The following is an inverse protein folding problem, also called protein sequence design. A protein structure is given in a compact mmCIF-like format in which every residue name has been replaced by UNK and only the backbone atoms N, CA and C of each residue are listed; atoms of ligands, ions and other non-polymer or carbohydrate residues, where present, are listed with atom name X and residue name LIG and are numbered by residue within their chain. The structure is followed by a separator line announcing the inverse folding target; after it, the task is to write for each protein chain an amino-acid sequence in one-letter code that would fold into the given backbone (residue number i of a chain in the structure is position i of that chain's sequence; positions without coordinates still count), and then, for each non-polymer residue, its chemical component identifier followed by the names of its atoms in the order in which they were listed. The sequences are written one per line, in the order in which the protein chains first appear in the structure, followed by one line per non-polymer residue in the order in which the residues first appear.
data_IF_398317833948
#
_entry.id   IF_398317833948
#
_cell.length_a   1.000
_cell.length_b   1.000
_cell.length_c   1.000
_cell.angle_alpha   90.00
_cell.angle_beta   90.00
_cell.angle_gamma   90.00
#
_symmetry.space_group_name_H-M   'P 1'
#
loop_
_entity.id
_entity.type
_entity.pdbx_description
1 polymer ?
2 non-polymer ?
3 non-polymer ?
4 non-polymer ?
5 water ?
#
# COMPACT_ATOMS: atom_id res chain seq x y z
N UNK A 2 -7.08 -7.30 -16.50
CA UNK A 2 -5.96 -8.21 -16.83
C UNK A 2 -4.64 -7.45 -16.93
N UNK A 3 -3.54 -8.12 -16.62
CA UNK A 3 -2.21 -7.54 -16.76
C UNK A 3 -1.43 -8.28 -17.84
N UNK A 4 -0.58 -7.55 -18.56
CA UNK A 4 0.28 -8.15 -19.57
C UNK A 4 -0.47 -8.83 -20.69
N UNK A 5 -1.59 -8.26 -21.10
CA UNK A 5 -2.35 -8.81 -22.21
C UNK A 5 -2.41 -7.82 -23.37
N UNK A 6 -2.67 -8.32 -24.57
CA UNK A 6 -2.66 -7.46 -25.74
C UNK A 6 -3.39 -6.15 -25.46
N UNK A 7 -2.72 -5.04 -25.78
CA UNK A 7 -3.25 -3.72 -25.48
C UNK A 7 -3.74 -2.99 -26.74
N UNK A 8 -4.99 -2.55 -26.71
CA UNK A 8 -5.55 -1.75 -27.78
C UNK A 8 -4.95 -0.34 -27.78
N UNK A 9 -5.02 0.31 -28.93
CA UNK A 9 -4.55 1.69 -29.09
C UNK A 9 -5.33 2.67 -28.21
N UNK A 10 -4.65 3.71 -27.73
CA UNK A 10 -5.33 4.80 -27.04
C UNK A 10 -6.11 5.62 -28.08
N UNK A 11 -7.23 6.23 -27.68
CA UNK A 11 -7.90 7.13 -28.61
C UNK A 11 -7.16 8.46 -28.69
N UNK A 12 -7.53 9.28 -29.67
CA UNK A 12 -7.07 10.68 -29.72
C UNK A 12 -7.40 11.37 -28.41
N UNK A 13 -6.41 12.08 -27.86
CA UNK A 13 -6.60 12.86 -26.64
C UNK A 13 -5.93 14.21 -26.82
N UNK A 14 -6.53 15.26 -26.28
CA UNK A 14 -5.92 16.59 -26.28
C UNK A 14 -5.52 16.96 -24.86
N UNK A 15 -4.23 17.16 -24.65
CA UNK A 15 -3.68 17.52 -23.34
C UNK A 15 -2.38 18.29 -23.53
N UNK A 16 -1.91 18.99 -22.48
CA UNK A 16 -0.68 19.76 -22.62
C UNK A 16 0.53 18.90 -22.98
N UNK A 17 1.35 19.39 -23.90
CA UNK A 17 2.55 18.68 -24.32
C UNK A 17 3.54 18.59 -23.14
N UNK A 18 4.13 17.39 -22.92
CA UNK A 18 5.22 17.31 -21.93
C UNK A 18 6.35 18.28 -22.30
N UNK A 19 6.96 18.89 -21.28
CA UNK A 19 8.04 19.86 -21.46
C UNK A 19 9.39 19.21 -21.12
N UNK A 20 10.14 18.79 -22.15
CA UNK A 20 11.43 18.09 -21.96
C UNK A 20 12.44 18.90 -21.12
N UNK A 21 12.43 20.22 -21.29
CA UNK A 21 13.40 21.08 -20.62
C UNK A 21 12.85 21.79 -19.37
N UNK A 22 11.79 21.22 -18.78
CA UNK A 22 11.22 21.72 -17.52
C UNK A 22 10.99 20.55 -16.57
N UNK A 23 11.68 20.53 -15.41
CA UNK A 23 11.42 19.44 -14.47
C UNK A 23 9.97 19.48 -13.95
N UNK A 24 9.33 18.33 -13.77
CA UNK A 24 7.94 18.33 -13.30
C UNK A 24 7.85 18.68 -11.82
N UNK A 25 8.94 18.44 -11.08
CA UNK A 25 9.09 18.96 -9.71
C UNK A 25 10.53 19.44 -9.55
N UNK A 26 10.70 20.57 -8.87
CA UNK A 26 12.02 21.16 -8.57
C UNK A 26 12.43 20.98 -7.11
N UNK A 27 11.53 20.40 -6.31
CA UNK A 27 11.71 20.32 -4.86
C UNK A 27 11.85 18.90 -4.32
N UNK A 28 11.56 17.90 -5.16
CA UNK A 28 11.59 16.51 -4.72
C UNK A 28 12.20 15.59 -5.78
N UNK A 29 12.65 14.41 -5.33
CA UNK A 29 13.10 13.34 -6.20
C UNK A 29 11.89 12.61 -6.80
N UNK A 30 11.81 12.53 -8.13
CA UNK A 30 10.64 11.90 -8.78
C UNK A 30 10.92 10.55 -9.45
N UNK A 31 12.15 10.09 -9.34
CA UNK A 31 12.53 8.76 -9.83
C UNK A 31 13.63 8.19 -8.93
N UNK A 32 13.52 6.90 -8.60
CA UNK A 32 14.55 6.27 -7.76
C UNK A 32 15.81 5.97 -8.60
N UNK A 33 16.94 5.65 -7.93
CA UNK A 33 18.13 5.31 -8.72
C UNK A 33 18.02 3.99 -9.50
N UNK A 34 16.99 3.19 -9.23
CA UNK A 34 16.71 2.03 -10.07
C UNK A 34 15.56 2.29 -11.05
N UNK A 35 15.29 3.57 -11.31
CA UNK A 35 14.33 4.02 -12.32
C UNK A 35 12.88 3.63 -12.04
N UNK A 36 12.51 3.61 -10.76
CA UNK A 36 11.10 3.49 -10.38
C UNK A 36 10.57 4.91 -10.14
N UNK A 37 9.42 5.24 -10.76
CA UNK A 37 8.81 6.54 -10.46
C UNK A 37 8.48 6.71 -8.98
N UNK A 38 8.71 7.90 -8.45
CA UNK A 38 8.23 8.27 -7.12
C UNK A 38 7.02 9.17 -7.36
N UNK A 39 5.85 8.74 -6.88
CA UNK A 39 4.59 9.34 -7.28
C UNK A 39 4.21 10.55 -6.41
N UNK A 40 4.36 11.74 -6.98
CA UNK A 40 3.95 13.00 -6.36
C UNK A 40 2.95 13.69 -7.29
N UNK A 41 2.10 14.56 -6.74
CA UNK A 41 1.26 15.40 -7.58
C UNK A 41 2.14 16.23 -8.51
N UNK A 42 1.75 16.32 -9.79
CA UNK A 42 2.53 17.00 -10.81
C UNK A 42 3.40 16.08 -11.67
N UNK A 43 3.53 14.81 -11.27
CA UNK A 43 4.32 13.85 -12.06
C UNK A 43 3.50 13.11 -13.10
N UNK A 44 2.18 13.07 -12.90
CA UNK A 44 1.32 12.24 -13.76
C UNK A 44 0.12 12.98 -14.33
N UNK A 45 -0.28 12.58 -15.54
CA UNK A 45 -1.55 12.99 -16.14
C UNK A 45 -2.53 11.85 -15.94
N UNK A 46 -3.48 12.04 -15.03
CA UNK A 46 -4.42 10.98 -14.65
C UNK A 46 -5.34 10.56 -15.81
N UNK A 47 -5.59 11.47 -16.75
CA UNK A 47 -6.45 11.14 -17.90
C UNK A 47 -5.80 10.06 -18.79
N UNK A 48 -4.49 10.20 -19.02
CA UNK A 48 -3.76 9.18 -19.80
C UNK A 48 -3.75 7.84 -19.04
N UNK A 49 -3.43 7.89 -17.75
CA UNK A 49 -3.35 6.66 -16.95
C UNK A 49 -4.70 5.97 -16.84
N UNK A 50 -5.77 6.72 -16.61
CA UNK A 50 -7.12 6.14 -16.58
C UNK A 50 -7.46 5.40 -17.87
N UNK A 51 -7.12 6.01 -19.01
CA UNK A 51 -7.31 5.35 -20.30
C UNK A 51 -6.56 4.04 -20.37
N UNK A 52 -5.27 4.07 -20.08
CA UNK A 52 -4.45 2.85 -20.14
C UNK A 52 -5.02 1.73 -19.29
N UNK A 53 -5.42 2.05 -18.05
CA UNK A 53 -5.90 1.01 -17.14
C UNK A 53 -7.33 0.56 -17.42
N UNK A 54 -8.20 1.48 -17.87
CA UNK A 54 -9.57 1.07 -18.24
C UNK A 54 -9.59 0.16 -19.46
N UNK A 55 -8.72 0.43 -20.43
CA UNK A 55 -8.64 -0.39 -21.64
C UNK A 55 -8.22 -1.83 -21.31
N UNK A 56 -7.59 -2.00 -20.15
CA UNK A 56 -7.17 -3.32 -19.69
C UNK A 56 -8.20 -3.96 -18.74
N UNK A 57 -9.32 -3.25 -18.52
CA UNK A 57 -10.39 -3.64 -17.58
C UNK A 57 -9.80 -4.08 -16.23
N UNK A 58 -9.01 -3.19 -15.66
CA UNK A 58 -8.30 -3.44 -14.40
C UNK A 58 -9.24 -3.54 -13.21
N UNK A 59 -9.05 -4.58 -12.39
CA UNK A 59 -9.73 -4.73 -11.11
C UNK A 59 -8.73 -4.60 -9.98
N UNK A 60 -9.06 -3.76 -9.00
CA UNK A 60 -8.18 -3.53 -7.85
C UNK A 60 -8.83 -4.06 -6.59
N UNK A 61 -8.10 -4.93 -5.87
CA UNK A 61 -8.51 -5.35 -4.54
C UNK A 61 -7.89 -4.45 -3.48
N UNK A 62 -8.69 -4.12 -2.46
CA UNK A 62 -8.21 -3.35 -1.32
C UNK A 62 -8.44 -4.15 -0.05
N UNK A 63 -7.36 -4.49 0.64
CA UNK A 63 -7.45 -5.26 1.90
C UNK A 63 -7.31 -4.36 3.12
N UNK A 64 -8.12 -4.68 4.12
CA UNK A 64 -8.10 -3.95 5.37
C UNK A 64 -8.47 -4.91 6.50
N UNK A 65 -7.80 -4.76 7.64
CA UNK A 65 -8.04 -5.61 8.80
C UNK A 65 -8.74 -4.80 9.87
N UNK A 66 -9.86 -5.34 10.36
CA UNK A 66 -10.64 -4.68 11.40
C UNK A 66 -10.93 -5.68 12.50
N UNK A 67 -9.95 -5.83 13.39
CA UNK A 67 -9.98 -6.84 14.44
C UNK A 67 -10.27 -6.15 15.76
N UNK A 68 -11.12 -6.78 16.58
CA UNK A 68 -11.49 -6.26 17.89
C UNK A 68 -12.07 -4.84 17.76
N UNK A 69 -11.53 -3.88 18.49
CA UNK A 69 -12.13 -2.54 18.53
C UNK A 69 -11.97 -1.74 17.24
N UNK A 70 -11.11 -2.21 16.33
CA UNK A 70 -10.84 -1.49 15.09
C UNK A 70 -11.97 -1.54 14.06
N UNK A 71 -13.01 -2.33 14.34
CA UNK A 71 -14.22 -2.32 13.50
C UNK A 71 -14.86 -0.93 13.45
N UNK A 72 -14.63 -0.12 14.50
CA UNK A 72 -15.19 1.23 14.57
C UNK A 72 -14.69 2.16 13.47
N UNK A 73 -13.55 1.82 12.85
CA UNK A 73 -12.94 2.65 11.81
C UNK A 73 -13.48 2.36 10.41
N UNK A 74 -14.19 1.24 10.26
CA UNK A 74 -14.64 0.80 8.94
C UNK A 74 -15.58 1.76 8.21
N UNK A 75 -16.51 2.38 8.94
CA UNK A 75 -17.53 3.21 8.29
C UNK A 75 -16.87 4.36 7.55
N UNK A 76 -16.04 5.14 8.27
CA UNK A 76 -15.37 6.27 7.62
C UNK A 76 -14.37 5.83 6.55
N UNK A 77 -13.66 4.73 6.80
CA UNK A 77 -12.69 4.21 5.83
C UNK A 77 -13.38 3.90 4.50
N UNK A 78 -14.45 3.10 4.55
CA UNK A 78 -15.16 2.68 3.35
C UNK A 78 -15.90 3.83 2.64
N UNK A 79 -16.54 4.71 3.41
CA UNK A 79 -17.26 5.89 2.87
C UNK A 79 -16.33 6.80 2.09
N UNK A 80 -15.15 7.07 2.66
CA UNK A 80 -14.18 7.91 2.01
C UNK A 80 -13.48 7.20 0.84
N UNK A 81 -13.28 5.89 0.95
CA UNK A 81 -12.75 5.13 -0.20
C UNK A 81 -13.69 5.24 -1.41
N UNK A 82 -14.99 5.23 -1.14
CA UNK A 82 -15.99 5.38 -2.20
C UNK A 82 -15.87 6.71 -2.92
N UNK A 83 -15.42 7.74 -2.22
CA UNK A 83 -15.27 9.05 -2.84
C UNK A 83 -13.96 9.22 -3.61
N UNK A 84 -12.91 8.49 -3.18
CA UNK A 84 -11.55 8.80 -3.62
C UNK A 84 -10.69 7.68 -4.22
N UNK A 85 -11.05 6.42 -3.96
CA UNK A 85 -10.18 5.29 -4.31
C UNK A 85 -10.61 4.62 -5.62
N UNK A 86 -9.78 4.76 -6.65
CA UNK A 86 -9.97 4.05 -7.92
C UNK A 86 -11.36 4.26 -8.53
N UNK A 87 -11.92 5.45 -8.36
CA UNK A 87 -13.26 5.74 -8.88
C UNK A 87 -13.27 5.60 -10.40
N UNK A 88 -14.22 4.83 -10.92
CA UNK A 88 -14.34 4.56 -12.35
C UNK A 88 -13.82 3.19 -12.74
N UNK A 89 -13.06 2.58 -11.83
CA UNK A 89 -12.48 1.25 -12.05
C UNK A 89 -13.19 0.20 -11.21
N UNK A 90 -12.98 -1.08 -11.54
CA UNK A 90 -13.55 -2.18 -10.76
C UNK A 90 -12.76 -2.31 -9.46
N UNK A 91 -13.48 -2.32 -8.34
CA UNK A 91 -12.87 -2.45 -7.01
C UNK A 91 -13.52 -3.58 -6.22
N UNK A 92 -12.71 -4.36 -5.53
CA UNK A 92 -13.19 -5.39 -4.61
C UNK A 92 -12.56 -5.13 -3.24
N UNK A 93 -13.38 -4.71 -2.27
CA UNK A 93 -12.92 -4.56 -0.90
C UNK A 93 -12.90 -5.91 -0.21
N UNK A 94 -11.83 -6.16 0.55
CA UNK A 94 -11.75 -7.36 1.37
C UNK A 94 -11.55 -6.93 2.82
N UNK A 95 -12.60 -7.10 3.62
CA UNK A 95 -12.56 -6.76 5.04
C UNK A 95 -12.32 -8.01 5.87
N UNK A 96 -11.13 -8.09 6.46
CA UNK A 96 -10.76 -9.18 7.37
C UNK A 96 -11.17 -8.77 8.78
N UNK A 97 -12.00 -9.58 9.42
CA UNK A 97 -12.51 -9.22 10.76
C UNK A 97 -12.83 -10.45 11.61
N UNK A 98 -12.79 -10.28 12.93
CA UNK A 98 -13.30 -11.31 13.84
C UNK A 98 -14.78 -11.10 14.21
N UNK A 99 -15.39 -10.04 13.65
CA UNK A 99 -16.78 -9.67 13.96
C UNK A 99 -17.54 -9.33 12.67
N UNK A 100 -17.93 -10.35 11.89
CA UNK A 100 -18.65 -10.09 10.63
C UNK A 100 -19.90 -9.20 10.79
N UNK A 101 -20.60 -9.34 11.91
CA UNK A 101 -21.82 -8.58 12.14
C UNK A 101 -21.57 -7.10 12.44
N UNK A 102 -20.34 -6.75 12.76
CA UNK A 102 -19.98 -5.36 13.07
C UNK A 102 -19.55 -4.57 11.83
N UNK A 103 -19.55 -5.20 10.66
CA UNK A 103 -19.17 -4.48 9.44
C UNK A 103 -20.34 -3.60 9.01
N UNK A 104 -20.11 -2.27 8.90
CA UNK A 104 -21.20 -1.35 8.53
C UNK A 104 -21.67 -1.56 7.08
N UNK A 105 -22.96 -1.32 6.87
CA UNK A 105 -23.56 -1.42 5.54
C UNK A 105 -23.30 -0.13 4.78
N UNK A 106 -22.21 -0.11 4.02
CA UNK A 106 -21.82 1.09 3.28
C UNK A 106 -22.31 0.96 1.83
N UNK A 107 -22.92 2.03 1.33
CA UNK A 107 -23.47 2.05 -0.02
C UNK A 107 -22.33 2.18 -1.03
N UNK A 108 -22.26 1.24 -1.98
CA UNK A 108 -21.15 1.22 -2.93
C UNK A 108 -21.58 1.65 -4.33
N UNK A 109 -20.67 2.31 -5.04
CA UNK A 109 -20.88 2.68 -6.44
C UNK A 109 -20.91 1.47 -7.35
N UNK A 110 -21.42 1.64 -8.57
CA UNK A 110 -21.48 0.52 -9.53
C UNK A 110 -20.07 -0.05 -9.83
N UNK A 111 -19.99 -1.37 -9.98
CA UNK A 111 -18.73 -2.02 -10.32
C UNK A 111 -17.80 -2.22 -9.13
N UNK A 112 -18.34 -2.00 -7.93
CA UNK A 112 -17.56 -2.12 -6.70
C UNK A 112 -18.26 -3.10 -5.75
N UNK A 113 -17.48 -3.99 -5.14
CA UNK A 113 -18.07 -4.99 -4.24
C UNK A 113 -17.24 -5.18 -2.97
N UNK A 114 -17.86 -5.76 -1.96
CA UNK A 114 -17.20 -5.98 -0.68
C UNK A 114 -17.43 -7.39 -0.19
N UNK A 115 -16.36 -8.04 0.24
CA UNK A 115 -16.42 -9.37 0.84
C UNK A 115 -15.89 -9.30 2.26
N UNK A 116 -16.60 -9.96 3.18
CA UNK A 116 -16.14 -10.07 4.55
C UNK A 116 -15.45 -11.43 4.75
N UNK A 117 -14.22 -11.37 5.25
CA UNK A 117 -13.41 -12.56 5.48
C UNK A 117 -13.20 -12.74 6.98
N UNK A 118 -13.84 -13.76 7.55
CA UNK A 118 -13.70 -14.00 8.98
C UNK A 118 -12.37 -14.65 9.28
N UNK A 119 -11.65 -14.07 10.23
CA UNK A 119 -10.38 -14.63 10.69
C UNK A 119 -10.37 -14.64 12.22
N UNK A 120 -9.37 -15.32 12.77
CA UNK A 120 -9.17 -15.34 14.21
C UNK A 120 -8.53 -14.02 14.66
N UNK A 121 -8.85 -13.63 15.90
CA UNK A 121 -8.20 -12.50 16.55
C UNK A 121 -7.06 -13.00 17.42
N UNK A 122 -5.91 -12.33 17.32
CA UNK A 122 -4.80 -12.59 18.24
C UNK A 122 -4.91 -11.63 19.42
N UNK A 123 -4.40 -12.07 20.57
CA UNK A 123 -4.47 -11.30 21.82
C UNK A 123 -3.63 -10.03 21.76
N UNK A 124 -2.38 -10.16 21.30
CA UNK A 124 -1.45 -9.02 21.22
C UNK A 124 -1.67 -8.21 19.94
N UNK A 125 -1.68 -6.89 20.07
CA UNK A 125 -1.82 -6.01 18.90
C UNK A 125 -0.67 -6.21 17.91
N UNK A 126 0.50 -6.56 18.42
CA UNK A 126 1.67 -6.84 17.57
C UNK A 126 1.42 -8.06 16.66
N UNK A 127 0.81 -9.10 17.21
CA UNK A 127 0.47 -10.29 16.43
C UNK A 127 -0.68 -10.07 15.45
N UNK A 128 -1.69 -9.32 15.88
CA UNK A 128 -2.74 -8.90 14.95
C UNK A 128 -2.12 -8.21 13.74
N UNK A 129 -1.21 -7.27 14.00
CA UNK A 129 -0.53 -6.55 12.92
C UNK A 129 0.33 -7.46 12.06
N UNK A 130 1.17 -8.28 12.70
CA UNK A 130 2.11 -9.14 11.98
C UNK A 130 1.45 -10.23 11.16
N UNK A 131 0.41 -10.86 11.73
CA UNK A 131 -0.29 -11.97 11.07
C UNK A 131 -1.12 -11.56 9.84
N UNK A 132 -1.23 -10.25 9.59
CA UNK A 132 -1.75 -9.77 8.32
C UNK A 132 -0.97 -10.35 7.14
N UNK A 133 0.34 -10.50 7.29
CA UNK A 133 1.18 -11.05 6.21
C UNK A 133 0.74 -12.47 5.84
N UNK A 134 0.59 -13.34 6.84
CA UNK A 134 0.12 -14.72 6.63
C UNK A 134 -1.25 -14.75 5.97
N UNK A 135 -2.17 -13.93 6.49
CA UNK A 135 -3.56 -13.94 6.04
C UNK A 135 -3.68 -13.41 4.60
N UNK A 136 -2.94 -12.34 4.28
CA UNK A 136 -2.95 -11.83 2.91
C UNK A 136 -2.38 -12.89 1.94
N UNK A 137 -1.27 -13.50 2.33
CA UNK A 137 -0.64 -14.54 1.52
C UNK A 137 -1.59 -15.72 1.26
N UNK A 138 -2.26 -16.19 2.31
CA UNK A 138 -3.19 -17.31 2.22
C UNK A 138 -4.32 -17.02 1.23
N UNK A 139 -4.85 -15.79 1.30
CA UNK A 139 -5.98 -15.42 0.45
C UNK A 139 -5.61 -15.09 -0.99
N UNK A 140 -4.33 -14.84 -1.25
CA UNK A 140 -3.86 -14.72 -2.63
C UNK A 140 -4.25 -15.97 -3.45
N UNK A 141 -4.29 -17.17 -2.83
CA UNK A 141 -4.77 -18.40 -3.47
C UNK A 141 -6.29 -18.56 -3.34
N UNK A 142 -6.81 -18.34 -2.15
CA UNK A 142 -8.24 -18.52 -1.89
C UNK A 142 -9.13 -17.78 -2.88
N UNK A 143 -8.76 -16.54 -3.20
CA UNK A 143 -9.56 -15.77 -4.14
C UNK A 143 -8.89 -14.65 -4.91
N UNK A 144 -7.81 -14.07 -4.39
CA UNK A 144 -7.27 -12.86 -5.02
C UNK A 144 -6.79 -13.13 -6.45
N UNK A 145 -6.13 -14.26 -6.66
CA UNK A 145 -5.61 -14.61 -7.99
C UNK A 145 -6.71 -14.66 -9.05
N UNK A 146 -7.90 -15.12 -8.66
CA UNK A 146 -9.01 -15.26 -9.59
C UNK A 146 -9.87 -13.99 -9.71
N UNK A 147 -9.77 -13.11 -8.72
CA UNK A 147 -10.69 -11.97 -8.61
C UNK A 147 -10.15 -10.59 -8.91
N UNK A 148 -8.88 -10.35 -8.67
CA UNK A 148 -8.30 -9.01 -8.88
C UNK A 148 -6.97 -9.07 -9.65
N UNK A 149 -6.58 -7.93 -10.21
CA UNK A 149 -5.30 -7.80 -10.92
C UNK A 149 -4.23 -7.25 -9.99
N UNK A 150 -4.62 -6.29 -9.16
CA UNK A 150 -3.73 -5.67 -8.22
C UNK A 150 -4.32 -5.72 -6.82
N UNK A 151 -3.44 -5.72 -5.82
CA UNK A 151 -3.85 -5.65 -4.42
C UNK A 151 -3.23 -4.42 -3.78
N UNK A 152 -4.04 -3.71 -3.00
CA UNK A 152 -3.59 -2.58 -2.20
C UNK A 152 -3.88 -2.95 -0.74
N UNK A 153 -2.85 -2.89 0.11
CA UNK A 153 -2.95 -3.38 1.48
C UNK A 153 -2.70 -2.25 2.47
N UNK A 154 -3.73 -1.88 3.23
CA UNK A 154 -3.66 -0.68 4.06
C UNK A 154 -4.17 -0.89 5.49
N UNK A 155 -3.79 0.03 6.38
CA UNK A 155 -4.35 0.15 7.74
C UNK A 155 -5.76 0.72 7.68
N UNK A 156 -6.59 0.36 8.66
CA UNK A 156 -8.00 0.74 8.69
C UNK A 156 -8.27 2.07 9.40
N UNK A 157 -7.38 2.47 10.30
CA UNK A 157 -7.59 3.66 11.14
C UNK A 157 -7.16 4.93 10.40
N UNK A 158 -7.76 5.09 9.22
CA UNK A 158 -7.34 6.06 8.23
C UNK A 158 -8.59 6.52 7.46
N UNK A 159 -8.44 7.60 6.72
CA UNK A 159 -9.48 8.09 5.82
C UNK A 159 -8.87 8.65 4.55
N UNK A 160 -9.59 8.49 3.44
CA UNK A 160 -9.21 9.12 2.18
C UNK A 160 -9.72 10.55 2.17
N UNK A 161 -8.86 11.48 1.77
CA UNK A 161 -9.16 12.90 1.69
C UNK A 161 -9.05 13.44 0.27
N UNK A 162 -8.38 12.67 -0.60
CA UNK A 162 -8.14 13.12 -1.97
C UNK A 162 -7.86 11.91 -2.86
N UNK A 163 -7.77 12.15 -4.15
CA UNK A 163 -7.58 11.12 -5.18
C UNK A 163 -6.48 10.08 -4.85
N UNK A 164 -6.86 8.80 -4.85
CA UNK A 164 -5.91 7.68 -4.85
C UNK A 164 -6.33 6.75 -5.99
N UNK A 165 -5.58 6.81 -7.08
CA UNK A 165 -6.00 6.11 -8.29
C UNK A 165 -4.94 5.26 -8.95
N UNK A 166 -5.14 5.00 -10.24
CA UNK A 166 -4.32 4.03 -10.97
C UNK A 166 -2.84 4.42 -11.12
N UNK A 167 -2.52 5.68 -10.83
CA UNK A 167 -1.12 6.12 -10.79
C UNK A 167 -0.23 5.30 -9.82
N UNK A 168 -0.86 4.62 -8.85
CA UNK A 168 -0.08 3.82 -7.88
C UNK A 168 0.21 2.40 -8.38
N UNK A 169 -0.51 1.97 -9.41
CA UNK A 169 -0.49 0.55 -9.81
C UNK A 169 0.75 0.18 -10.61
N UNK A 170 1.33 -0.97 -10.27
CA UNK A 170 2.66 -1.38 -10.73
C UNK A 170 2.88 -2.78 -10.14
N UNK A 171 3.88 -3.54 -10.65
CA UNK A 171 4.07 -4.85 -10.04
C UNK A 171 4.31 -4.85 -8.52
N UNK A 172 5.07 -3.88 -8.01
CA UNK A 172 5.34 -3.84 -6.58
C UNK A 172 5.57 -2.41 -6.11
N UNK A 173 4.81 -1.97 -5.12
CA UNK A 173 5.03 -0.63 -4.56
C UNK A 173 5.11 -0.58 -3.04
N UNK A 174 5.92 0.35 -2.55
CA UNK A 174 5.95 0.75 -1.16
C UNK A 174 5.69 2.25 -1.10
N UNK A 175 5.51 2.75 0.13
CA UNK A 175 5.14 4.15 0.36
C UNK A 175 6.13 4.76 1.34
N UNK A 176 6.59 5.97 1.05
CA UNK A 176 7.46 6.69 1.98
C UNK A 176 6.73 7.00 3.29
N UNK A 177 7.28 6.48 4.39
CA UNK A 177 6.74 6.75 5.72
C UNK A 177 6.77 8.26 6.01
N UNK A 178 5.64 8.82 6.49
CA UNK A 178 5.57 10.27 6.67
C UNK A 178 6.53 10.83 7.72
N UNK A 179 6.95 10.00 8.68
CA UNK A 179 7.84 10.49 9.72
C UNK A 179 9.30 10.58 9.33
N UNK A 180 9.66 10.01 8.17
CA UNK A 180 11.08 9.79 7.88
C UNK A 180 11.53 10.12 6.45
N UNK A 181 10.66 10.69 5.62
CA UNK A 181 11.01 10.93 4.22
C UNK A 181 12.23 11.87 4.05
N UNK A 182 12.42 12.77 5.01
CA UNK A 182 13.59 13.66 4.99
C UNK A 182 14.78 13.21 5.83
N UNK A 183 14.70 12.01 6.40
CA UNK A 183 15.75 11.50 7.29
C UNK A 183 16.89 10.79 6.54
N UNK A 184 18.08 10.84 7.14
CA UNK A 184 19.22 10.04 6.65
C UNK A 184 19.03 8.59 7.08
N UNK A 185 19.61 7.68 6.31
CA UNK A 185 19.43 6.23 6.56
C UNK A 185 19.84 5.77 7.96
N UNK A 186 20.88 6.38 8.53
CA UNK A 186 21.33 6.01 9.87
C UNK A 186 20.24 6.27 10.93
N UNK A 187 19.37 7.25 10.67
CA UNK A 187 18.26 7.59 11.56
C UNK A 187 17.02 6.72 11.38
N UNK A 188 16.95 5.97 10.28
CA UNK A 188 15.80 5.09 10.02
C UNK A 188 15.65 4.08 11.15
N UNK A 189 14.41 3.80 11.55
CA UNK A 189 14.17 2.84 12.63
C UNK A 189 14.04 1.41 12.09
N UNK A 190 14.96 1.03 11.21
CA UNK A 190 15.09 -0.37 10.77
C UNK A 190 15.43 -1.25 11.97
N UNK A 191 15.13 -2.54 11.87
CA UNK A 191 15.69 -3.51 12.82
C UNK A 191 17.22 -3.53 12.72
N UNK A 192 17.91 -3.34 13.85
CA UNK A 192 19.38 -3.22 13.88
C UNK A 192 20.12 -4.39 14.56
N UNK A 193 19.37 -5.38 15.05
CA UNK A 193 20.00 -6.55 15.68
C UNK A 193 20.23 -7.63 14.62
N UNK A 194 21.50 -8.05 14.42
CA UNK A 194 21.84 -9.06 13.43
C UNK A 194 21.14 -10.41 13.63
N UNK A 195 20.63 -10.65 14.84
CA UNK A 195 19.94 -11.91 15.16
C UNK A 195 18.56 -12.02 14.50
N UNK A 196 18.05 -10.90 14.00
CA UNK A 196 16.73 -10.85 13.36
C UNK A 196 16.86 -10.93 11.84
N UNK A 197 15.91 -11.65 11.21
CA UNK A 197 15.82 -11.71 9.76
C UNK A 197 15.59 -10.34 9.12
N UNK A 198 15.08 -9.39 9.91
CA UNK A 198 14.79 -8.04 9.39
C UNK A 198 15.99 -7.11 9.46
N UNK A 199 17.11 -7.60 9.97
CA UNK A 199 18.33 -6.78 10.15
C UNK A 199 18.78 -6.02 8.90
N UNK A 200 19.01 -4.71 9.05
CA UNK A 200 19.62 -3.87 8.03
C UNK A 200 20.70 -3.00 8.71
N UNK A 201 21.98 -3.13 8.27
CA UNK A 201 23.10 -2.35 8.79
C UNK A 201 22.94 -0.85 8.56
N UNK A 202 23.67 -0.04 9.33
CA UNK A 202 23.63 1.42 9.27
C UNK A 202 23.99 2.02 7.91
N UNK A 203 24.75 1.29 7.09
CA UNK A 203 25.19 1.78 5.80
C UNK A 203 24.35 1.28 4.60
N UNK A 204 23.23 0.64 4.89
CA UNK A 204 22.31 0.17 3.84
C UNK A 204 20.93 0.79 3.98
N UNK A 205 20.17 0.79 2.90
CA UNK A 205 18.80 1.30 2.93
C UNK A 205 18.60 2.44 1.95
N UNK A 206 17.48 2.40 1.24
CA UNK A 206 17.11 3.45 0.30
C UNK A 206 16.15 4.42 0.96
N UNK A 207 15.05 3.87 1.49
CA UNK A 207 13.98 4.64 2.10
C UNK A 207 13.46 3.89 3.32
N UNK A 208 12.72 4.60 4.18
CA UNK A 208 11.93 3.95 5.21
C UNK A 208 10.47 3.86 4.74
N UNK A 209 10.04 2.65 4.40
CA UNK A 209 8.68 2.44 3.88
C UNK A 209 7.69 2.23 5.03
N UNK A 210 6.47 2.73 4.85
CA UNK A 210 5.41 2.55 5.85
C UNK A 210 4.70 1.22 5.71
N UNK A 211 4.60 0.49 6.82
CA UNK A 211 3.81 -0.76 6.84
C UNK A 211 2.33 -0.59 6.55
N UNK A 212 1.84 0.65 6.63
CA UNK A 212 0.41 0.95 6.50
C UNK A 212 -0.11 1.05 5.06
N UNK A 213 0.77 0.95 4.06
CA UNK A 213 0.35 1.14 2.65
C UNK A 213 1.36 0.54 1.68
N UNK A 214 1.05 -0.67 1.18
CA UNK A 214 1.88 -1.31 0.16
C UNK A 214 0.98 -2.12 -0.78
N UNK A 215 1.54 -2.60 -1.88
CA UNK A 215 0.75 -3.41 -2.81
C UNK A 215 1.48 -3.73 -4.10
N UNK A 216 0.71 -4.09 -5.11
CA UNK A 216 1.25 -4.48 -6.41
C UNK A 216 0.38 -5.53 -7.07
N UNK A 217 0.95 -6.25 -8.03
CA UNK A 217 0.23 -7.36 -8.66
C UNK A 217 0.01 -8.46 -7.63
N UNK A 218 -1.01 -9.29 -7.85
CA UNK A 218 -1.27 -10.36 -6.90
C UNK A 218 -0.04 -11.25 -6.72
N UNK A 219 0.62 -11.58 -7.84
CA UNK A 219 1.84 -12.42 -7.79
C UNK A 219 2.92 -11.81 -6.90
N UNK A 220 3.16 -10.51 -7.05
CA UNK A 220 4.23 -9.87 -6.26
C UNK A 220 3.85 -9.67 -4.81
N UNK A 221 2.57 -9.36 -4.55
CA UNK A 221 2.09 -9.26 -3.17
C UNK A 221 2.15 -10.64 -2.48
N UNK A 222 1.82 -11.71 -3.18
CA UNK A 222 1.98 -13.07 -2.62
C UNK A 222 3.42 -13.31 -2.19
N UNK A 223 4.37 -13.00 -3.08
CA UNK A 223 5.78 -13.16 -2.78
C UNK A 223 6.23 -12.36 -1.57
N UNK A 224 5.87 -11.07 -1.55
CA UNK A 224 6.22 -10.20 -0.43
C UNK A 224 5.64 -10.73 0.89
N UNK A 225 4.35 -11.02 0.91
CA UNK A 225 3.69 -11.38 2.16
C UNK A 225 4.15 -12.74 2.70
N UNK A 226 4.40 -13.69 1.79
CA UNK A 226 4.88 -14.98 2.24
C UNK A 226 6.32 -14.90 2.73
N UNK A 227 7.14 -14.09 2.06
CA UNK A 227 8.52 -13.89 2.50
C UNK A 227 8.57 -13.26 3.88
N UNK A 228 7.74 -12.25 4.11
CA UNK A 228 7.71 -11.59 5.41
C UNK A 228 7.19 -12.54 6.50
N UNK A 229 6.12 -13.31 6.20
CA UNK A 229 5.60 -14.29 7.14
C UNK A 229 6.66 -15.34 7.51
N UNK A 230 7.30 -15.91 6.49
CA UNK A 230 8.33 -16.93 6.76
C UNK A 230 9.49 -16.35 7.59
N UNK A 231 9.88 -15.10 7.31
CA UNK A 231 10.92 -14.39 8.09
C UNK A 231 10.50 -14.14 9.55
N UNK A 232 9.23 -13.80 9.75
CA UNK A 232 8.71 -13.60 11.11
C UNK A 232 8.67 -14.93 11.90
N UNK A 233 8.39 -16.03 11.21
CA UNK A 233 8.38 -17.36 11.84
C UNK A 233 9.77 -17.80 12.26
N UNK A 234 10.78 -17.48 11.44
CA UNK A 234 12.18 -17.75 11.80
C UNK A 234 12.53 -16.94 13.06
N UNK A 235 12.22 -15.64 13.06
CA UNK A 235 12.47 -14.79 14.23
C UNK A 235 11.81 -15.34 15.51
N UNK A 236 10.56 -15.78 15.39
CA UNK A 236 9.80 -16.32 16.51
C UNK A 236 10.49 -17.57 17.07
N UNK A 237 10.94 -18.44 16.18
CA UNK A 237 11.68 -19.64 16.58
C UNK A 237 12.98 -19.28 17.32
N UNK A 238 13.57 -18.16 16.95
CA UNK A 238 14.83 -17.67 17.54
C UNK A 238 14.63 -16.71 18.73
N UNK A 239 13.38 -16.58 19.17
CA UNK A 239 13.04 -15.77 20.34
C UNK A 239 13.33 -14.29 20.18
N UNK A 240 13.06 -13.76 18.99
CA UNK A 240 13.23 -12.35 18.72
C UNK A 240 12.03 -11.80 17.93
N UNK A 241 11.64 -10.57 18.23
CA UNK A 241 10.55 -9.90 17.53
C UNK A 241 11.05 -8.54 17.05
N UNK A 242 10.92 -8.29 15.73
CA UNK A 242 11.46 -7.07 15.14
C UNK A 242 10.90 -5.80 15.78
N UNK A 243 11.72 -4.76 15.86
CA UNK A 243 11.39 -3.52 16.56
C UNK A 243 10.05 -2.92 16.11
N UNK A 244 9.82 -2.88 14.81
CA UNK A 244 8.54 -2.42 14.26
C UNK A 244 7.77 -3.50 13.51
N UNK A 245 7.94 -4.74 13.99
CA UNK A 245 7.03 -5.83 13.63
C UNK A 245 6.98 -6.06 12.11
N UNK A 246 5.78 -6.17 11.53
CA UNK A 246 5.64 -6.39 10.09
C UNK A 246 6.32 -5.30 9.24
N UNK A 247 6.32 -4.07 9.74
CA UNK A 247 6.98 -2.96 9.03
C UNK A 247 8.50 -3.14 8.89
N UNK A 248 9.14 -3.70 9.91
CA UNK A 248 10.58 -3.99 9.83
C UNK A 248 10.89 -5.00 8.73
N UNK A 249 10.06 -6.04 8.64
CA UNK A 249 10.24 -7.08 7.62
C UNK A 249 9.92 -6.56 6.22
N UNK A 250 8.88 -5.74 6.10
CA UNK A 250 8.55 -5.10 4.83
C UNK A 250 9.74 -4.29 4.31
N UNK A 251 10.35 -3.52 5.20
CA UNK A 251 11.54 -2.74 4.84
C UNK A 251 12.72 -3.60 4.39
N UNK A 252 12.97 -4.72 5.07
CA UNK A 252 14.00 -5.67 4.65
C UNK A 252 13.70 -6.21 3.25
N UNK A 253 12.44 -6.60 3.02
CA UNK A 253 12.08 -7.18 1.74
C UNK A 253 12.26 -6.18 0.60
N UNK A 254 11.81 -4.95 0.81
CA UNK A 254 11.89 -3.91 -0.23
C UNK A 254 13.31 -3.37 -0.46
N UNK A 255 14.20 -3.56 0.51
CA UNK A 255 15.61 -3.28 0.27
C UNK A 255 16.21 -4.27 -0.73
N UNK A 256 15.84 -5.55 -0.57
CA UNK A 256 16.42 -6.64 -1.36
C UNK A 256 15.67 -6.91 -2.67
N UNK A 257 14.43 -6.45 -2.73
CA UNK A 257 13.57 -6.57 -3.92
C UNK A 257 12.98 -5.19 -4.18
N UNK A 258 13.63 -4.40 -5.06
CA UNK A 258 13.28 -2.98 -5.20
C UNK A 258 11.88 -2.83 -5.76
N UNK A 259 11.07 -1.94 -5.17
CA UNK A 259 9.74 -1.70 -5.74
C UNK A 259 9.82 -1.02 -7.09
N UNK A 260 8.80 -1.24 -7.92
CA UNK A 260 8.76 -0.69 -9.28
C UNK A 260 8.08 0.70 -9.34
N UNK A 261 7.42 1.09 -8.24
CA UNK A 261 7.02 2.48 -7.96
C UNK A 261 7.15 2.70 -6.46
N UNK A 262 7.43 3.94 -6.07
CA UNK A 262 7.40 4.34 -4.66
C UNK A 262 6.40 5.47 -4.55
N UNK A 263 5.48 5.39 -3.58
CA UNK A 263 4.48 6.45 -3.37
C UNK A 263 5.02 7.50 -2.39
N UNK A 264 4.81 8.78 -2.71
CA UNK A 264 5.19 9.86 -1.80
C UNK A 264 4.31 9.86 -0.54
N UNK A 265 4.70 10.66 0.49
CA UNK A 265 3.90 10.72 1.72
C UNK A 265 2.51 11.38 1.56
N UNK A 266 2.22 11.90 0.35
CA UNK A 266 0.84 12.26 0.01
C UNK A 266 -0.10 11.09 0.31
N UNK A 267 0.42 9.88 0.13
CA UNK A 267 -0.37 8.66 0.20
C UNK A 267 -0.43 8.03 1.60
N UNK A 268 0.28 8.61 2.56
CA UNK A 268 0.31 8.10 3.93
C UNK A 268 0.75 9.22 4.86
N UNK A 269 -0.22 9.84 5.52
CA UNK A 269 0.09 11.06 6.26
C UNK A 269 -0.62 11.13 7.63
N UNK A 270 -0.12 11.98 8.52
CA UNK A 270 -0.79 12.27 9.78
C UNK A 270 -0.72 13.78 10.01
N UNK A 271 -1.83 14.47 9.77
CA UNK A 271 -1.82 15.93 9.81
C UNK A 271 -1.70 16.49 11.23
N UNK A 272 -2.30 15.79 12.20
CA UNK A 272 -2.21 16.22 13.60
C UNK A 272 -0.73 16.26 14.04
N UNK A 273 -0.01 15.20 13.68
CA UNK A 273 1.38 15.06 14.11
C UNK A 273 2.39 15.87 13.28
N UNK A 274 2.10 16.06 12.00
CA UNK A 274 3.11 16.55 11.05
C UNK A 274 2.69 17.80 10.26
N UNK A 275 1.44 18.24 10.44
CA UNK A 275 0.96 19.45 9.76
C UNK A 275 0.73 19.24 8.27
N UNK A 276 0.96 20.30 7.49
CA UNK A 276 0.76 20.24 6.04
C UNK A 276 1.92 20.99 5.36
N UNK A 277 3.06 20.30 5.16
CA UNK A 277 4.24 20.94 4.57
C UNK A 277 4.06 21.33 3.11
N UNK A 278 4.85 22.31 2.69
CA UNK A 278 4.83 22.82 1.32
C UNK A 278 5.06 21.73 0.27
N UNK A 279 5.85 20.71 0.61
CA UNK A 279 6.20 19.64 -0.31
C UNK A 279 4.98 18.78 -0.70
N UNK A 280 3.93 18.84 0.12
CA UNK A 280 2.71 18.06 -0.14
C UNK A 280 1.62 18.93 -0.74
N UNK A 281 1.39 18.76 -2.04
CA UNK A 281 0.36 19.50 -2.75
C UNK A 281 -1.03 18.96 -2.47
N UNK A 282 -1.09 17.67 -2.13
CA UNK A 282 -2.33 17.00 -1.73
C UNK A 282 -2.07 16.10 -0.53
N UNK A 283 -3.07 15.98 0.36
CA UNK A 283 -3.07 14.97 1.43
C UNK A 283 -4.14 13.96 1.03
N UNK A 284 -3.72 12.77 0.64
CA UNK A 284 -4.65 11.80 0.04
C UNK A 284 -5.23 10.78 1.02
N UNK A 285 -4.40 10.26 1.91
CA UNK A 285 -4.77 9.15 2.79
C UNK A 285 -4.08 9.44 4.12
N UNK A 286 -4.90 9.67 5.15
CA UNK A 286 -4.43 10.28 6.41
C UNK A 286 -4.94 9.56 7.65
N UNK A 287 -4.15 9.60 8.72
CA UNK A 287 -4.56 9.04 10.02
C UNK A 287 -5.81 9.72 10.58
N UNK A 288 -6.67 8.93 11.21
CA UNK A 288 -7.83 9.45 11.92
C UNK A 288 -7.33 9.92 13.29
N UNK A 289 -7.56 11.20 13.64
CA UNK A 289 -7.07 11.74 14.92
C UNK A 289 -7.57 11.01 16.16
N UNK A 290 -6.74 10.97 17.19
CA UNK A 290 -7.03 10.22 18.43
C UNK A 290 -8.27 10.73 19.15
#
# INVERSE_FOLDING_TARGET
MAIGEFMVSLPRMVYPQPKVLTPCRKDVLVVTPWLAPIVWEGTFNIDILNEQFRLQNTTIGLTVFAIKKYVAFLKLFLETAEKHFMVGHRVHYYVFTDQPAAVPRVTLGTGRQLSVLEVRAYKRWQDVSMRRMEMISDFCERRFLSEVDYLVCVDVDMEFRDHVGVEILTPLFGTLHPGFYGSSREAFTYERRPQSQAYIPKDEGDFYYGGAFFGGSVQEVQRLTRACHQAMMVDQANGIEAVWHDESHLNKYLLRHKPTKVLSPEYLWDQQLLGWPAVLRKLRFTAVPK
#
